data_IF_188635777600
#
_entry.id   IF_188635777600
#
_cell.length_a   1.000
_cell.length_b   1.000
_cell.length_c   1.000
_cell.angle_alpha   90.00
_cell.angle_beta   90.00
_cell.angle_gamma   90.00
#
_symmetry.space_group_name_H-M   'P 1'
#
loop_
_entity.id
_entity.type
_entity.pdbx_description
1 polymer ?
#
# COMPACT_ATOMS: atom_id res chain seq x y z
N UNK A 1 13.48 18.61 -0.66
CA UNK A 1 13.26 20.25 -0.42
C UNK A 1 11.53 20.18 -0.05
N UNK A 2 11.07 20.13 -1.17
CA UNK A 2 9.47 20.45 -1.39
C UNK A 2 8.48 19.66 -0.15
N UNK A 3 9.15 18.66 0.70
CA UNK A 3 8.51 18.37 1.96
C UNK A 3 8.47 18.72 3.49
N UNK A 4 9.49 20.09 2.79
CA UNK A 4 10.12 20.33 4.52
C UNK A 4 8.36 21.86 4.88
N UNK A 5 7.99 22.41 3.96
CA UNK A 5 7.15 23.31 3.73
C UNK A 5 5.99 23.01 4.66
N UNK A 6 5.37 21.67 4.28
CA UNK A 6 3.95 21.23 4.86
C UNK A 6 4.44 20.99 6.62
N UNK A 7 5.72 19.72 6.06
CA UNK A 7 6.04 19.71 7.44
C UNK A 7 6.05 20.67 8.73
N UNK A 8 6.91 22.35 8.15
CA UNK A 8 7.43 23.49 9.19
C UNK A 8 5.61 24.00 9.63
N UNK A 9 4.78 23.72 8.48
CA UNK A 9 3.16 24.25 8.39
C UNK A 9 2.42 23.73 9.83
N UNK A 10 2.68 22.08 10.01
CA UNK A 10 2.27 21.30 10.63
C UNK A 10 2.97 21.63 12.26
N UNK A 11 3.92 21.86 12.36
CA UNK A 11 4.81 22.14 13.32
C UNK A 11 4.68 23.45 14.21
N UNK A 12 4.41 24.52 12.99
CA UNK A 12 3.94 25.67 13.70
C UNK A 12 2.48 25.64 14.06
N UNK A 13 1.53 24.85 13.09
CA UNK A 13 0.48 25.06 13.46
C UNK A 13 -0.16 24.35 15.03
N UNK A 14 0.63 23.08 14.99
CA UNK A 14 0.53 22.15 15.92
C UNK A 14 1.41 23.77 17.49
N UNK A 15 2.32 24.27 17.17
CA UNK A 15 2.64 24.77 18.25
C UNK A 15 2.24 26.24 18.44
N UNK A 16 1.11 27.00 17.74
CA UNK A 16 0.07 28.22 18.30
C UNK A 16 -1.07 26.82 18.97
N UNK A 17 -1.85 25.94 18.45
CA UNK A 17 -2.43 25.63 19.50
C UNK A 17 -2.60 25.26 20.89
N UNK A 18 -1.30 24.93 21.30
CA UNK A 18 -1.20 24.70 22.55
C UNK A 18 -1.11 26.11 23.59
N UNK A 19 -0.75 27.52 23.15
CA UNK A 19 -1.17 28.45 23.90
C UNK A 19 -2.49 28.71 23.82
N UNK A 20 -3.75 28.61 22.26
CA UNK A 20 -4.18 29.67 22.49
C UNK A 20 -5.27 28.57 22.71
N UNK A 21 -4.88 26.95 23.29
CA UNK A 21 -5.48 26.29 24.61
C UNK A 21 -5.83 26.46 25.61
N UNK A 22 -4.72 27.15 26.33
CA UNK A 22 -3.91 27.59 27.65
C UNK A 22 -4.44 29.13 27.62
N UNK A 23 -4.83 29.75 26.47
CA UNK A 23 -5.57 31.32 26.41
C UNK A 23 -7.19 30.46 26.78
N UNK A 24 -7.88 30.10 26.30
CA UNK A 24 -9.07 29.15 25.94
C UNK A 24 -9.22 29.15 27.76
N UNK A 25 -8.44 27.83 27.98
CA UNK A 25 -8.69 27.82 30.04
C UNK A 25 -8.74 29.45 30.72
N UNK A 26 -7.74 30.20 30.31
CA UNK A 26 -7.54 31.44 30.77
C UNK A 26 -9.13 32.51 30.38
N UNK A 27 -9.91 32.19 29.78
CA UNK A 27 -10.80 33.12 29.41
C UNK A 27 -11.61 33.16 30.19
N UNK A 28 -12.02 31.79 30.79
CA UNK A 28 -13.50 32.30 31.98
C UNK A 28 -12.75 33.31 33.13
N UNK A 29 -11.65 33.64 33.48
CA UNK A 29 -11.15 34.68 34.12
C UNK A 29 -11.67 35.93 33.26
N UNK A 30 -11.25 36.16 32.56
CA UNK A 30 -10.87 37.31 31.63
C UNK A 30 -11.59 37.36 29.96
N UNK A 31 -13.03 37.91 29.86
CA UNK A 31 -13.35 37.72 28.70
C UNK A 31 -12.58 38.66 27.25
N UNK A 32 -12.20 39.07 28.01
CA UNK A 32 -11.13 39.83 26.87
C UNK A 32 -10.19 38.98 25.80
N UNK A 33 -9.54 37.97 26.46
CA UNK A 33 -8.63 36.85 25.76
C UNK A 33 -9.11 36.04 25.09
N UNK A 34 -10.65 36.16 25.01
CA UNK A 34 -11.69 34.92 24.51
C UNK A 34 -11.07 35.21 22.88
N UNK A 35 -11.27 36.32 22.28
CA UNK A 35 -11.20 36.79 20.55
C UNK A 35 -9.78 36.06 20.75
N UNK A 36 -8.56 36.31 21.35
CA UNK A 36 -7.06 35.98 21.17
C UNK A 36 -7.06 34.45 21.16
N UNK A 37 -7.60 34.10 21.76
CA UNK A 37 -7.79 32.34 21.81
C UNK A 37 -8.12 31.94 20.63
N UNK A 38 -9.46 32.13 20.27
CA UNK A 38 -10.36 32.31 18.90
C UNK A 38 -9.31 31.96 17.80
N UNK A 39 -8.36 33.11 17.40
CA UNK A 39 -7.71 33.38 16.36
C UNK A 39 -6.48 32.35 16.30
N UNK A 40 -5.88 32.20 17.59
CA UNK A 40 -4.84 31.09 17.79
C UNK A 40 -5.66 29.86 17.35
N UNK A 41 -6.67 29.29 17.77
CA UNK A 41 -7.08 28.18 17.50
C UNK A 41 -7.58 27.52 15.88
N UNK A 42 -7.83 29.02 15.80
CA UNK A 42 -8.52 29.18 14.00
C UNK A 42 -7.42 29.30 13.00
N UNK A 43 -6.44 29.95 12.98
CA UNK A 43 -5.28 30.47 12.70
C UNK A 43 -4.32 29.18 13.03
N UNK A 44 -4.07 28.23 14.14
CA UNK A 44 -3.16 27.30 14.28
C UNK A 44 -3.71 26.02 13.63
N UNK A 45 -5.18 25.57 13.51
CA UNK A 45 -5.95 24.56 13.17
C UNK A 45 -5.94 24.69 11.60
N UNK A 46 -6.23 26.08 11.19
CA UNK A 46 -6.24 25.90 10.01
C UNK A 46 -4.80 25.11 9.02
N UNK A 47 -3.78 26.37 9.43
CA UNK A 47 -2.37 25.91 8.81
C UNK A 47 -2.03 24.14 9.61
N UNK A 48 -2.16 23.63 10.63
CA UNK A 48 -2.33 22.49 10.88
C UNK A 48 -3.24 21.33 9.73
N UNK A 49 -4.48 21.72 9.82
CA UNK A 49 -5.23 21.02 8.56
C UNK A 49 -5.07 20.95 6.88
N UNK A 50 -4.59 22.08 6.72
CA UNK A 50 -3.90 22.21 5.45
C UNK A 50 -2.49 21.58 5.18
N UNK A 51 -1.79 21.83 6.26
CA UNK A 51 -0.22 21.22 6.14
C UNK A 51 -0.71 19.43 6.05
N UNK A 52 -1.15 19.36 6.87
CA UNK A 52 -1.59 17.87 7.11
C UNK A 52 -2.48 17.32 5.78
N UNK A 53 -3.24 17.85 5.07
CA UNK A 53 -3.76 17.58 4.00
C UNK A 53 -2.89 16.89 3.00
N UNK A 54 -1.86 18.37 2.93
CA UNK A 54 -0.96 18.82 1.85
C UNK A 54 -0.18 17.23 2.03
N UNK A 55 0.29 17.05 3.50
CA UNK A 55 1.48 15.82 4.02
C UNK A 55 0.72 14.51 2.94
N UNK A 56 -0.67 14.65 3.49
CA UNK A 56 -1.73 13.35 2.89
C UNK A 56 -1.47 12.82 1.40
N UNK A 57 -1.99 14.01 0.73
CA UNK A 57 -1.60 14.22 -0.40
C UNK A 57 -0.54 13.63 -0.98
N UNK A 58 0.75 14.20 -0.78
CA UNK A 58 2.12 13.62 -1.04
C UNK A 58 2.23 12.44 -0.64
N UNK A 59 2.08 11.34 0.42
CA UNK A 59 2.05 10.39 0.97
C UNK A 59 1.06 9.71 -0.18
N UNK A 60 0.43 9.85 -0.17
CA UNK A 60 -0.64 9.19 -1.58
C UNK A 60 -0.24 8.64 -2.88
N UNK A 61 0.81 9.51 -3.27
CA UNK A 61 1.86 9.73 -4.30
C UNK A 61 2.98 9.21 -3.88
N UNK A 62 3.15 8.47 -2.79
CA UNK A 62 4.24 7.45 -2.73
C UNK A 62 4.20 6.62 -3.38
N UNK A 63 5.71 6.18 -3.96
CA UNK A 63 5.32 5.47 -4.80
C UNK A 63 5.49 3.46 -3.84
N UNK A 64 5.92 3.84 -3.01
CA UNK A 64 5.57 2.50 -1.61
C UNK A 64 4.46 2.56 -1.50
N UNK A 65 3.31 3.31 -1.30
CA UNK A 65 1.87 2.97 -0.96
C UNK A 65 1.69 2.51 -1.77
N UNK A 66 1.49 2.99 -3.48
CA UNK A 66 1.20 2.70 -4.60
C UNK A 66 1.01 1.34 -4.88
N UNK A 67 3.13 0.64 -4.53
CA UNK A 67 3.05 -0.78 -5.24
C UNK A 67 2.42 -1.35 -3.77
N UNK A 68 1.83 -1.22 -2.45
CA UNK A 68 1.24 -1.86 -2.00
C UNK A 68 -0.45 -2.07 -2.54
N UNK A 69 -0.86 -1.34 -3.28
CA UNK A 69 -1.93 -0.72 -3.75
C UNK A 69 -2.15 -1.96 -5.12
N UNK A 70 -0.81 -1.63 -5.92
CA UNK A 70 -0.92 -2.71 -6.92
C UNK A 70 -0.85 -4.20 -6.89
N UNK A 71 -0.20 -4.32 -5.93
CA UNK A 71 -0.22 -5.76 -5.21
C UNK A 71 -1.34 -6.29 -4.91
N UNK A 72 -2.27 -5.95 -4.05
CA UNK A 72 -3.88 -5.77 -3.84
C UNK A 72 -4.75 -5.97 -4.92
N UNK A 73 -4.85 -5.13 -6.24
CA UNK A 73 -4.85 -5.20 -7.04
C UNK A 73 -4.88 -6.37 -8.27
N UNK A 74 -3.27 -6.79 -8.27
CA UNK A 74 -3.04 -8.02 -8.54
C UNK A 74 -3.41 -9.38 -7.93
N UNK A 75 -3.81 -9.28 -6.80
CA UNK A 75 -4.29 -10.62 -6.39
C UNK A 75 -6.04 -10.43 -6.60
N UNK A 76 -6.97 -9.70 -7.44
CA UNK A 76 -7.75 -9.60 -7.47
C UNK A 76 -7.81 -9.99 -8.98
N UNK A 77 -6.71 -9.86 -9.80
CA UNK A 77 -6.64 -9.89 -11.03
C UNK A 77 -5.80 -11.18 -11.85
N UNK A 78 -6.00 -12.02 -11.23
CA UNK A 78 -4.96 -13.20 -11.68
C UNK A 78 -3.37 -13.47 -11.14
N UNK A 79 -3.20 -12.11 -10.50
CA UNK A 79 -1.87 -12.13 -10.48
C UNK A 79 -0.98 -11.18 -11.58
N UNK A 80 -1.48 -11.03 -12.33
CA UNK A 80 -1.41 -10.27 -13.68
C UNK A 80 -1.99 -8.24 -13.10
N UNK A 81 -1.41 -7.22 -13.88
CA UNK A 81 -1.57 -6.06 -13.92
C UNK A 81 -0.67 -5.94 -14.57
N UNK A 82 -1.63 -4.39 -15.59
CA UNK A 82 -0.84 -3.52 -16.68
C UNK A 82 -0.70 -2.09 -16.28
N UNK A 83 0.38 -1.16 -16.65
CA UNK A 83 0.35 0.01 -16.19
C UNK A 83 -0.65 1.14 -16.36
N UNK A 84 -1.66 0.49 -17.98
CA UNK A 84 -2.99 1.63 -17.98
C UNK A 84 -4.05 1.02 -17.18
N UNK A 85 -4.14 -0.20 -16.73
CA UNK A 85 -4.95 -1.11 -15.73
C UNK A 85 -4.87 0.20 -13.92
N UNK A 86 -3.62 -0.72 -13.53
CA UNK A 86 -3.24 0.29 -12.55
C UNK A 86 -3.16 1.84 -11.97
N UNK A 87 -2.96 2.52 -13.75
CA UNK A 87 -3.50 4.05 -13.82
C UNK A 87 -4.87 4.50 -13.51
N UNK A 88 -6.02 3.49 -14.10
CA UNK A 88 -7.23 3.95 -14.02
C UNK A 88 -7.86 3.29 -12.78
N UNK A 89 -7.61 2.31 -12.10
CA UNK A 89 -8.23 2.01 -10.89
C UNK A 89 -7.79 2.40 -9.75
N UNK A 90 -6.23 3.35 -9.69
CA UNK A 90 -5.78 3.47 -8.44
C UNK A 90 -6.36 5.24 -8.50
N UNK A 91 -6.28 5.80 -9.89
CA UNK A 91 -6.64 6.79 -9.87
C UNK A 91 -5.44 7.88 -9.77
N UNK A 92 -3.99 7.34 -9.84
CA UNK A 92 -3.00 8.07 -9.92
C UNK A 92 -2.31 8.28 -10.95
N UNK A 93 -1.35 9.34 -11.19
CA UNK A 93 -0.55 9.99 -12.42
C UNK A 93 0.08 9.11 -12.62
N UNK A 94 0.27 8.65 -14.10
CA UNK A 94 1.27 7.73 -14.69
C UNK A 94 2.59 7.42 -14.13
N UNK A 95 3.37 8.76 -13.84
CA UNK A 95 4.61 8.65 -13.71
C UNK A 95 4.72 7.88 -12.06
N UNK A 96 3.77 8.27 -11.23
CA UNK A 96 3.75 7.86 -10.09
C UNK A 96 3.42 6.50 -9.82
N UNK A 97 2.51 5.69 -10.77
CA UNK A 97 2.54 4.52 -11.73
C UNK A 97 3.55 3.86 -11.70
N UNK A 98 4.63 4.55 -12.66
CA UNK A 98 5.55 3.84 -12.96
C UNK A 98 6.92 3.32 -12.08
N UNK A 99 7.14 4.74 -11.04
CA UNK A 99 7.77 4.90 -10.09
C UNK A 99 7.58 3.76 -8.77
N UNK A 100 6.39 3.48 -8.88
CA UNK A 100 5.81 1.88 -7.96
C UNK A 100 6.25 0.78 -8.72
N UNK A 101 6.01 0.44 -10.00
CA UNK A 101 6.48 -0.36 -10.68
C UNK A 101 7.88 -1.35 -10.71
N UNK A 102 8.67 -0.17 -11.09
CA UNK A 102 9.90 0.33 -10.84
C UNK A 102 10.36 -0.61 -9.23
N UNK A 103 9.85 -0.18 -8.23
CA UNK A 103 9.76 -0.23 -6.68
C UNK A 103 10.03 -1.47 -6.43
N UNK A 104 8.59 -2.20 -7.04
CA UNK A 104 8.45 -3.39 -7.03
C UNK A 104 9.27 -4.47 -7.76
N UNK A 105 9.54 -4.04 -8.90
CA UNK A 105 11.07 -4.59 -9.64
C UNK A 105 12.15 -4.83 -8.70
N UNK A 106 12.47 -3.45 -8.32
CA UNK A 106 14.17 -3.58 -7.14
C UNK A 106 13.52 -4.26 -6.22
N UNK A 107 12.51 -4.86 -5.77
CA UNK A 107 12.23 -5.70 -4.49
C UNK A 107 12.11 -6.84 -5.01
N UNK A 108 12.26 -7.21 -6.02
CA UNK A 108 12.21 -8.34 -7.09
C UNK A 108 10.53 -9.04 -6.51
N UNK A 109 9.65 -8.00 -6.48
CA UNK A 109 7.68 -8.56 -6.68
C UNK A 109 7.44 -8.94 -7.60
N UNK A 110 7.97 -8.50 -8.55
CA UNK A 110 7.12 -7.93 -9.74
C UNK A 110 8.23 -7.78 -10.48
N UNK A 111 7.79 -8.77 -12.20
CA UNK A 111 8.73 -8.76 -13.14
C UNK A 111 7.86 -8.32 -14.28
N UNK A 112 8.67 -7.21 -15.21
CA UNK A 112 7.82 -7.13 -16.48
C UNK A 112 8.08 -8.10 -17.69
N UNK A 113 6.87 -8.70 -18.30
CA UNK A 113 6.67 -9.51 -19.21
C UNK A 113 6.10 -9.00 -20.57
N UNK A 114 6.73 -8.94 -21.55
CA UNK A 114 6.21 -8.68 -22.94
C UNK A 114 4.84 -9.52 -23.67
N UNK A 115 3.95 -9.83 -23.64
CA UNK A 115 2.70 -10.56 -24.06
C UNK A 115 2.25 -10.18 -25.20
N UNK A 116 2.85 -10.74 -26.57
CA UNK A 116 2.28 -10.60 -28.03
C UNK A 116 1.55 -8.89 -28.50
N UNK A 117 0.69 -8.40 -27.27
CA UNK A 117 0.14 -6.98 -28.00
C UNK A 117 0.45 -5.86 -26.54
N UNK A 118 0.37 -6.46 -25.66
CA UNK A 118 0.89 -5.58 -24.18
C UNK A 118 1.54 -5.81 -23.79
N UNK A 119 2.21 -4.96 -22.39
CA UNK A 119 3.31 -5.10 -21.62
C UNK A 119 2.21 -5.32 -20.22
N UNK A 120 2.99 -6.37 -19.82
CA UNK A 120 1.98 -7.03 -18.32
C UNK A 120 3.25 -6.96 -17.37
N UNK A 121 2.67 -6.90 -16.22
CA UNK A 121 3.84 -6.79 -14.82
C UNK A 121 3.30 -8.11 -14.02
N UNK A 122 3.53 -9.09 -14.07
CA UNK A 122 3.45 -10.28 -13.53
C UNK A 122 4.15 -10.42 -12.17
N UNK A 123 3.36 -10.88 -10.85
CA UNK A 123 3.49 -10.81 -9.33
C UNK A 123 3.77 -12.79 -8.98
N UNK A 124 4.88 -13.21 -9.49
CA UNK A 124 5.11 -14.88 -8.67
C UNK A 124 4.48 -15.28 -7.75
N UNK A 125 4.87 -14.10 -6.57
CA UNK A 125 4.38 -14.67 -5.54
C UNK A 125 2.83 -14.74 -5.12
N UNK A 126 1.73 -14.05 -5.87
CA UNK A 126 0.22 -13.85 -6.00
C UNK A 126 -0.03 -14.86 -7.12
N UNK A 127 0.59 -15.78 -7.79
CA UNK A 127 0.29 -17.00 -8.64
C UNK A 127 -0.02 -18.23 -7.76
N UNK A 128 -1.65 -18.81 -7.79
CA UNK A 128 -1.62 -20.16 -7.17
C UNK A 128 -0.26 -21.06 -7.50
N UNK A 129 0.59 -21.50 -6.27
CA UNK A 129 1.21 -22.74 -6.55
C UNK A 129 0.21 -23.72 -6.19
N UNK A 130 0.65 -24.64 -7.90
CA UNK A 130 -0.43 -25.81 -7.71
C UNK A 130 0.86 -26.96 -6.75
N UNK A 131 0.25 -26.75 -5.27
CA UNK A 131 0.72 -27.94 -4.50
C UNK A 131 -0.07 -29.13 -4.86
N UNK A 132 0.93 -30.02 -4.94
CA UNK A 132 0.88 -31.32 -5.73
C UNK A 132 1.16 -32.57 -4.72
N UNK A 133 0.51 -33.34 -4.68
CA UNK A 133 0.86 -34.27 -3.63
C UNK A 133 1.39 -35.19 -4.78
N UNK A 134 3.04 -35.46 -4.33
CA UNK A 134 3.59 -36.44 -5.51
C UNK A 134 4.46 -37.60 -4.53
N UNK A 135 3.91 -38.52 -5.08
CA UNK A 135 4.51 -40.10 -4.25
C UNK A 135 6.21 -40.35 -4.96
N UNK A 136 6.79 -39.61 -3.39
CA UNK A 136 8.48 -39.92 -3.70
C UNK A 136 8.72 -41.04 -4.73
N UNK A 137 7.90 -42.39 -4.83
CA UNK A 137 8.82 -43.36 -5.23
C UNK A 137 7.92 -43.71 -6.87
N UNK A 138 6.58 -43.61 -7.09
CA UNK A 138 6.36 -43.56 -8.92
C UNK A 138 5.62 -42.50 -9.42
N UNK A 139 6.61 -40.80 -9.03
CA UNK A 139 6.07 -39.90 -9.70
C UNK A 139 4.77 -39.36 -9.57
N UNK A 140 4.00 -40.46 -9.32
CA UNK A 140 2.47 -39.85 -9.38
C UNK A 140 1.84 -39.01 -8.99
N UNK A 141 1.25 -37.96 -9.09
CA UNK A 141 0.58 -36.64 -8.40
C UNK A 141 -0.92 -36.72 -8.14
N UNK A 142 -1.16 -36.23 -7.01
CA UNK A 142 -2.39 -36.26 -6.73
C UNK A 142 -2.98 -34.68 -5.95
N UNK A 143 -4.44 -34.66 -6.31
CA UNK A 143 -4.67 -33.35 -6.07
C UNK A 143 -5.04 -33.61 -4.31
N UNK A 144 -4.47 -32.47 -4.21
CA UNK A 144 -4.22 -31.70 -2.32
C UNK A 144 -6.06 -32.61 -2.53
N UNK A 145 -6.70 -31.97 -2.96
CA UNK A 145 -8.76 -32.26 -2.86
C UNK A 145 -8.63 -33.53 -1.95
N UNK A 146 -8.34 -34.54 -2.71
CA UNK A 146 -8.53 -35.89 -2.48
C UNK A 146 -7.64 -36.65 -1.22
N UNK A 147 -7.69 -37.10 0.04
CA UNK A 147 -7.39 -37.58 1.54
C UNK A 147 -6.32 -38.75 1.06
N UNK A 148 -5.61 -38.86 0.21
CA UNK A 148 -4.01 -40.24 -0.61
C UNK A 148 -3.14 -40.21 0.40
N UNK A 149 -3.29 -40.56 1.54
CA UNK A 149 -2.63 -41.23 2.28
C UNK A 149 -1.13 -41.87 1.96
N UNK A 150 -1.73 -42.71 0.77
CA UNK A 150 -0.76 -43.72 0.57
C UNK A 150 -1.36 -44.21 -0.59
N UNK A 151 -0.32 -44.07 -1.77
CA UNK A 151 -0.22 -44.17 -3.43
C UNK A 151 -1.12 -45.57 -3.72
N UNK A 152 -2.02 -45.36 -4.52
CA UNK A 152 -3.09 -46.83 -5.00
C UNK A 152 -2.05 -47.23 -6.05
N UNK A 153 -0.93 -47.31 -6.78
CA UNK A 153 -0.87 -47.62 -7.64
C UNK A 153 0.83 -48.18 -7.24
N UNK A 154 1.58 -47.92 -6.16
CA UNK A 154 2.74 -48.41 -5.88
C UNK A 154 2.83 -48.69 -3.97
N UNK A 155 1.87 -48.14 -3.24
CA UNK A 155 1.81 -48.32 -1.78
C UNK A 155 2.71 -47.52 -0.67
N UNK A 156 3.85 -46.32 -2.12
CA UNK A 156 4.58 -45.40 -1.42
C UNK A 156 4.01 -44.27 -0.73
N UNK A 157 4.75 -43.95 0.33
CA UNK A 157 4.20 -42.85 0.93
C UNK A 157 4.15 -41.18 -0.31
N UNK A 158 2.81 -40.62 -0.04
CA UNK A 158 3.04 -39.50 -0.59
C UNK A 158 3.29 -38.18 -0.09
N UNK A 159 3.61 -37.55 -0.59
CA UNK A 159 4.74 -36.07 -0.19
C UNK A 159 4.32 -35.13 -0.52
N UNK A 160 3.77 -33.87 -0.21
CA UNK A 160 3.02 -32.80 -0.49
C UNK A 160 4.56 -31.96 -0.89
N UNK A 161 4.56 -31.47 -2.10
CA UNK A 161 5.71 -30.86 -3.20
C UNK A 161 5.07 -29.19 -3.48
N UNK A 162 5.60 -28.23 -3.23
CA UNK A 162 4.96 -26.77 -3.69
C UNK A 162 5.64 -26.81 -5.49
N UNK A 163 4.55 -26.80 -6.55
CA UNK A 163 5.15 -26.27 -7.75
C UNK A 163 4.46 -24.82 -7.94
#
# INVERSE_FOLDING_TARGET
>A
MKKFLPLAMVIVGGLMIAPGLLFLCAAIQEPKRLLLSLLLLAGGGALAFFGGRQLARERALSPAYLAERITGLARTSDAETTVAQAVADLGAPHEAVLAAFDLLQERGEAYREKREDREVYVFPGLMPSKVVRRCAYCGNSFSVKTPVHKCPYCGGVVEVERQ
#
